data_IF_955508166096
#
_entry.id   IF_955508166096
#
_cell.length_a   1.000
_cell.length_b   1.000
_cell.length_c   1.000
_cell.angle_alpha   90.00
_cell.angle_beta   90.00
_cell.angle_gamma   90.00
#
_symmetry.space_group_name_H-M   'P 1'
#
loop_
_entity.id
_entity.type
_entity.pdbx_description
1 polymer ?
#
# COMPACT_ATOMS: atom_id res chain seq x y z
N UNK A 1 -23.23 -12.83 0.43
CA UNK A 1 -22.39 -11.58 1.03
C UNK A 1 -21.85 -10.45 -0.32
N UNK A 2 -22.32 -9.56 -0.16
CA UNK A 2 -22.12 -8.56 -0.98
C UNK A 2 -20.98 -7.41 -0.62
N UNK A 3 -20.32 -7.66 -1.12
CA UNK A 3 -18.72 -7.07 -0.73
C UNK A 3 -18.54 -5.78 -1.67
N UNK A 4 -19.84 -5.68 -2.68
CA UNK A 4 -20.20 -4.17 -3.65
C UNK A 4 -21.03 -3.46 -2.70
N UNK A 5 -22.06 -3.79 -1.43
CA UNK A 5 -23.08 -3.15 -0.83
C UNK A 5 -21.95 -2.09 0.68
N UNK A 6 -20.78 -3.09 0.67
CA UNK A 6 -19.82 -2.61 2.10
C UNK A 6 -18.82 -1.77 1.76
N UNK A 7 -18.74 -2.18 0.40
CA UNK A 7 -17.91 -1.10 -0.25
C UNK A 7 -17.86 0.30 -0.73
N UNK A 8 -19.19 0.07 -1.16
CA UNK A 8 -20.51 1.55 -1.29
C UNK A 8 -20.45 2.38 0.05
N UNK A 9 -20.51 1.62 1.05
CA UNK A 9 -20.79 1.90 2.11
C UNK A 9 -19.13 2.96 2.68
N UNK A 10 -17.83 2.05 2.65
CA UNK A 10 -16.87 2.77 2.74
C UNK A 10 -16.75 3.59 1.65
N UNK A 11 -16.72 3.84 0.28
CA UNK A 11 -16.74 4.98 -0.21
C UNK A 11 -17.70 6.01 -0.21
N UNK A 12 -18.98 5.47 0.30
CA UNK A 12 -20.38 6.72 0.64
C UNK A 12 -20.61 6.86 -0.91
N UNK A 13 -20.90 5.67 -1.38
CA UNK A 13 -21.27 5.55 -2.55
C UNK A 13 -21.27 4.33 -3.47
N UNK A 14 -22.27 3.99 -4.35
CA UNK A 14 -22.83 2.40 -5.45
C UNK A 14 -22.13 2.86 -6.61
N UNK A 15 -22.01 3.98 -7.03
CA UNK A 15 -21.15 3.88 -8.35
C UNK A 15 -19.46 4.35 -8.65
N UNK A 16 -19.36 3.54 -9.71
CA UNK A 16 -18.07 3.65 -9.72
C UNK A 16 -17.55 3.57 -11.27
N UNK A 17 -17.08 4.80 -11.95
CA UNK A 17 -16.90 5.06 -13.48
C UNK A 17 -16.35 3.97 -14.02
N UNK A 18 -16.53 3.58 -15.44
CA UNK A 18 -15.76 2.02 -16.09
C UNK A 18 -14.12 2.59 -16.06
N UNK A 19 -13.53 2.04 -15.54
CA UNK A 19 -11.64 2.73 -15.68
C UNK A 19 -10.89 0.91 -15.00
N UNK A 20 -9.23 1.50 -15.20
CA UNK A 20 -8.82 0.50 -14.44
C UNK A 20 -8.32 0.88 -12.67
N UNK A 21 -8.50 0.82 -12.04
CA UNK A 21 -7.84 0.58 -10.11
C UNK A 21 -7.22 0.02 -9.77
N UNK A 22 -6.19 0.64 -8.69
CA UNK A 22 -4.99 -0.09 -8.10
C UNK A 22 -4.97 0.54 -7.02
N UNK A 23 -4.58 -0.14 -5.99
CA UNK A 23 -4.00 -0.03 -4.62
C UNK A 23 -2.42 0.09 -4.19
N UNK A 24 -2.19 1.00 -4.01
CA UNK A 24 -0.88 1.14 -3.67
C UNK A 24 -0.39 1.44 -2.08
N UNK A 25 0.27 0.49 -1.58
CA UNK A 25 1.22 0.59 -0.21
C UNK A 25 2.06 1.61 -0.08
N UNK A 26 2.64 2.37 0.97
CA UNK A 26 3.55 3.16 0.58
C UNK A 26 3.62 3.24 2.85
N UNK A 27 5.05 3.94 3.03
CA UNK A 27 5.46 3.99 4.07
C UNK A 27 6.43 4.12 4.93
N UNK A 28 6.93 4.55 5.93
CA UNK A 28 7.84 5.31 6.52
C UNK A 28 9.09 4.16 6.53
N UNK A 29 8.19 3.10 6.91
CA UNK A 29 9.32 1.83 7.54
C UNK A 29 9.59 1.03 6.23
N UNK A 30 9.03 1.52 4.91
CA UNK A 30 9.61 0.92 3.55
C UNK A 30 11.05 1.82 3.67
N UNK A 31 10.77 3.14 3.80
CA UNK A 31 11.64 3.57 3.69
C UNK A 31 13.03 3.45 4.23
N UNK A 32 13.13 3.11 5.66
CA UNK A 32 13.80 2.83 6.36
C UNK A 32 14.27 1.87 6.15
N UNK A 33 13.82 0.26 6.19
CA UNK A 33 14.45 -0.60 6.34
C UNK A 33 14.07 -1.44 5.36
N UNK A 34 13.54 -0.79 4.48
CA UNK A 34 13.77 -2.16 3.22
C UNK A 34 14.97 -2.83 2.59
N UNK A 35 15.86 -1.74 2.47
CA UNK A 35 16.83 -2.90 2.06
C UNK A 35 18.50 -2.69 3.01
N UNK A 36 18.57 -3.54 2.52
CA UNK A 36 19.02 -4.10 1.79
C UNK A 36 17.75 -5.70 1.32
N UNK A 37 17.37 -5.21 0.36
CA UNK A 37 15.64 -6.27 -0.36
C UNK A 37 16.66 -7.53 -0.89
N UNK A 38 16.39 -8.76 -0.17
CA UNK A 38 16.99 -9.89 -1.77
C UNK A 38 16.21 -9.90 -2.55
N UNK A 39 14.61 -9.81 -2.57
CA UNK A 39 13.59 -9.59 -3.56
C UNK A 39 13.17 -8.60 -4.36
N UNK A 40 14.49 -7.76 -4.12
CA UNK A 40 14.40 -6.05 -5.52
C UNK A 40 15.53 -7.00 -6.66
N UNK A 41 15.41 -7.70 -7.00
CA UNK A 41 16.17 -8.33 -8.20
C UNK A 41 15.81 -7.24 -9.41
N UNK A 42 16.48 -6.82 -10.50
CA UNK A 42 15.99 -6.55 -12.04
C UNK A 42 15.21 -8.06 -12.36
N UNK A 43 15.11 -8.90 -12.30
CA UNK A 43 14.31 -9.98 -12.50
C UNK A 43 13.01 -10.24 -12.22
N UNK A 44 12.61 -10.20 -10.68
CA UNK A 44 11.61 -9.88 -9.83
C UNK A 44 10.68 -8.50 -9.99
N UNK A 45 11.42 -7.13 -10.29
CA UNK A 45 10.89 -6.13 -11.09
C UNK A 45 10.72 -5.92 -12.42
N UNK A 46 11.17 -7.42 -13.20
CA UNK A 46 10.76 -7.49 -14.32
C UNK A 46 9.59 -8.25 -14.87
N UNK A 47 9.23 -8.78 -13.64
CA UNK A 47 7.94 -10.17 -13.32
C UNK A 47 6.71 -9.34 -13.26
N UNK A 48 5.38 -9.95 -13.77
CA UNK A 48 4.52 -9.42 -13.73
C UNK A 48 3.66 -10.14 -12.25
N UNK A 49 4.54 -11.61 -12.10
CA UNK A 49 3.90 -12.67 -10.79
C UNK A 49 3.78 -11.83 -9.94
N UNK A 50 2.79 -12.35 -9.01
CA UNK A 50 2.53 -11.51 -7.78
C UNK A 50 3.53 -12.27 -6.37
N UNK A 51 3.77 -10.85 -5.99
CA UNK A 51 5.71 -11.81 -4.79
C UNK A 51 4.55 -10.91 -3.11
N UNK A 52 4.68 -12.01 -2.42
CA UNK A 52 4.44 -12.12 -1.26
C UNK A 52 5.63 -11.50 -0.48
N UNK A 53 5.76 -10.16 0.29
CA UNK A 53 7.02 -9.89 0.74
C UNK A 53 6.69 -10.28 2.33
N UNK A 54 8.01 -10.49 2.54
CA UNK A 54 8.33 -10.64 4.33
C UNK A 54 7.50 -9.30 4.80
N UNK A 55 7.06 -9.63 6.12
CA UNK A 55 6.30 -8.23 7.09
C UNK A 55 6.97 -7.36 7.19
N UNK A 56 6.93 -5.94 6.48
CA UNK A 56 7.63 -5.31 6.57
C UNK A 56 7.51 -4.27 7.61
N UNK A 57 6.12 -4.22 8.04
CA UNK A 57 5.31 -3.97 9.38
C UNK A 57 5.08 -4.31 10.13
N UNK A 58 5.60 -5.94 10.63
CA UNK A 58 5.34 -6.88 11.58
C UNK A 58 5.80 -6.14 13.33
N UNK A 59 5.82 -4.92 13.06
CA UNK A 59 5.92 -3.81 14.31
C UNK A 59 4.95 -3.29 14.67
N UNK A 60 4.09 -2.70 13.18
CA UNK A 60 3.36 -1.72 13.56
C UNK A 60 1.56 -2.58 13.14
N UNK A 61 1.44 -3.23 12.33
CA UNK A 61 0.40 -4.41 11.95
C UNK A 61 0.69 -5.13 13.13
N UNK A 62 -0.41 -4.94 14.37
CA UNK A 62 -1.01 -6.24 15.35
C UNK A 62 -0.44 -7.90 14.66
N UNK A 63 -0.40 -8.74 15.81
CA UNK A 63 0.38 -9.73 15.09
C UNK A 63 -0.75 -10.70 14.61
N UNK A 64 -2.37 -9.66 14.35
CA UNK A 64 -3.29 -9.79 13.82
C UNK A 64 -3.19 -9.61 12.17
N UNK A 65 -2.82 -8.58 11.61
CA UNK A 65 -2.78 -8.27 11.25
C UNK A 65 -0.95 -8.42 10.44
N UNK A 66 0.05 -8.52 10.96
CA UNK A 66 1.29 -9.64 10.50
C UNK A 66 0.92 -10.58 9.62
N UNK A 67 0.31 -11.65 9.87
CA UNK A 67 -0.22 -12.66 8.94
C UNK A 67 -1.16 -12.74 7.92
N UNK A 68 -1.53 -11.35 7.80
CA UNK A 68 -2.42 -11.27 6.46
C UNK A 68 -1.80 -10.70 4.81
N UNK A 69 -0.05 -10.64 5.52
CA UNK A 69 0.72 -10.73 3.97
C UNK A 69 -0.33 -9.99 2.14
N UNK A 70 0.18 -9.51 2.04
CA UNK A 70 -0.22 -8.66 0.68
C UNK A 70 0.81 -9.35 -0.34
N UNK A 71 -0.07 -9.23 -1.31
CA UNK A 71 0.80 -9.86 -2.57
C UNK A 71 1.20 -8.35 -3.20
N UNK A 72 2.13 -8.36 -4.08
CA UNK A 72 2.31 -7.12 -4.78
C UNK A 72 2.68 -7.39 -6.25
N UNK A 73 2.77 -6.61 -7.40
CA UNK A 73 2.98 -6.33 -8.48
C UNK A 73 4.26 -5.46 -8.65
N UNK A 74 5.41 -6.12 -8.47
CA UNK A 74 6.46 -5.32 -8.03
C UNK A 74 7.04 -4.38 -9.93
N UNK A 75 6.81 -5.24 -10.88
CA UNK A 75 6.61 -4.54 -11.76
C UNK A 75 6.11 -3.07 -12.15
N UNK A 76 4.91 -3.00 -12.16
CA UNK A 76 4.33 -1.68 -11.79
C UNK A 76 3.89 -1.27 -10.19
N UNK A 77 4.51 -1.40 -9.43
CA UNK A 77 5.03 -0.68 -8.04
C UNK A 77 5.88 0.68 -9.02
N UNK A 78 5.54 1.71 -7.86
CA UNK A 78 6.80 2.96 -8.20
C UNK A 78 7.85 3.03 -7.18
N UNK A 79 8.52 3.63 -7.32
CA UNK A 79 10.10 4.17 -6.81
C UNK A 79 10.27 5.30 -6.95
N UNK A 80 10.13 6.12 -6.08
CA UNK A 80 10.44 7.66 -5.38
C UNK A 80 12.12 7.85 -5.39
N UNK A 81 12.37 8.25 -6.42
CA UNK A 81 14.54 8.53 -6.26
C UNK A 81 14.79 9.80 -5.69
N UNK A 82 14.76 10.31 -4.48
CA UNK A 82 15.28 11.13 -3.77
C UNK A 82 16.54 11.59 -3.31
N UNK A 83 17.38 12.72 -3.35
CA UNK A 83 18.58 13.45 -2.69
C UNK A 83 19.71 12.38 -3.13
N UNK A 84 19.54 11.73 -3.98
CA UNK A 84 20.75 10.56 -4.17
C UNK A 84 22.16 10.15 -5.05
N UNK A 85 22.27 11.82 -5.38
CA UNK A 85 23.55 12.28 -6.16
C UNK A 85 24.26 11.90 -5.28
N UNK A 86 24.78 11.35 -4.42
CA UNK A 86 25.55 10.84 -3.62
C UNK A 86 26.46 9.67 -3.73
N UNK A 87 24.97 8.98 -3.70
CA UNK A 87 25.02 7.23 -3.56
C UNK A 87 24.68 6.59 -5.28
N UNK A 88 24.53 7.24 -5.50
CA UNK A 88 23.69 6.77 -7.12
C UNK A 88 24.38 7.22 -8.87
N UNK A 89 24.99 6.13 -9.34
CA UNK A 89 25.50 6.95 -10.51
C UNK A 89 24.91 7.73 -11.00
N UNK A 90 25.64 9.05 -11.67
CA UNK A 90 25.24 10.12 -12.44
C UNK A 90 24.54 10.01 -13.43
N UNK A 91 24.58 8.84 -14.26
CA UNK A 91 24.30 8.29 -15.36
C UNK A 91 23.00 7.33 -15.02
N UNK A 92 22.78 6.68 -14.21
CA UNK A 92 21.67 5.94 -13.98
C UNK A 92 20.42 7.05 -13.41
N UNK A 93 20.74 8.39 -12.45
CA UNK A 93 19.65 9.38 -12.30
C UNK A 93 19.39 10.14 -13.95
N UNK A 94 20.28 10.51 -14.87
CA UNK A 94 20.31 11.02 -15.88
C UNK A 94 18.83 10.01 -16.25
N UNK A 95 19.26 8.54 -16.65
CA UNK A 95 18.44 7.71 -17.42
C UNK A 95 16.66 7.56 -17.02
N UNK A 96 17.04 7.64 -15.30
CA UNK A 96 16.04 7.98 -14.17
C UNK A 96 15.03 8.86 -14.56
N UNK A 97 15.75 10.40 -14.96
CA UNK A 97 14.89 11.44 -14.96
C UNK A 97 14.69 11.34 -16.36
N UNK A 98 15.24 11.16 -17.55
CA UNK A 98 14.42 10.38 -18.74
C UNK A 98 13.27 9.96 -19.15
N UNK A 99 12.96 8.62 -17.76
CA UNK A 99 11.97 8.19 -17.97
C UNK A 99 10.71 8.73 -17.00
N UNK A 100 10.87 9.61 -15.99
CA UNK A 100 10.31 10.19 -15.58
C UNK A 100 11.07 11.59 -14.50
N UNK A 101 10.46 12.54 -15.37
CA UNK A 101 11.26 14.36 -14.85
C UNK A 101 11.19 14.42 -13.10
N UNK A 102 10.22 13.76 -12.48
CA UNK A 102 10.18 13.90 -11.02
C UNK A 102 10.94 12.37 -10.13
N UNK A 103 11.74 11.80 -11.09
CA UNK A 103 12.04 10.42 -10.61
C UNK A 103 11.48 9.84 -9.87
N UNK A 104 9.87 9.81 -10.36
CA UNK A 104 9.13 8.60 -10.02
C UNK A 104 9.15 7.70 -10.90
N UNK A 105 10.06 6.38 -10.48
CA UNK A 105 10.53 5.26 -11.57
C UNK A 105 9.09 4.06 -11.67
N UNK A 106 8.66 3.13 -12.65
CA UNK A 106 7.96 2.22 -12.51
C UNK A 106 9.04 0.93 -12.53
N UNK A 107 8.46 -0.12 -11.66
CA UNK A 107 9.45 -1.15 -10.98
C UNK A 107 10.31 -1.38 -12.35
N UNK A 108 9.60 -1.95 -13.44
CA UNK A 108 9.82 -3.00 -14.36
C UNK A 108 11.37 -1.85 -15.30
N UNK A 109 11.07 -0.54 -15.02
CA UNK A 109 12.08 0.20 -15.67
C UNK A 109 13.33 0.59 -14.94
N UNK A 110 12.74 0.52 -12.84
CA UNK A 110 13.87 0.90 -11.99
C UNK A 110 14.92 -1.20 -12.47
N UNK A 111 14.35 -2.07 -12.72
CA UNK A 111 14.85 -3.33 -12.91
C UNK A 111 16.30 -3.21 -14.20
N UNK A 112 15.43 -2.43 -15.49
CA UNK A 112 16.16 -2.13 -16.65
C UNK A 112 17.26 -1.47 -15.93
N UNK A 113 17.46 -0.35 -15.11
CA UNK A 113 17.84 0.79 -14.64
C UNK A 113 19.24 0.11 -13.87
N UNK A 114 18.98 -0.36 -12.86
CA UNK A 114 19.90 -1.58 -11.79
C UNK A 114 20.56 -2.21 -12.91
N UNK A 115 20.00 -3.37 -13.95
CA UNK A 115 21.18 -3.96 -14.56
C UNK A 115 21.81 -3.38 -15.24
N UNK A 116 21.63 -2.31 -16.07
CA UNK A 116 22.15 -1.49 -16.83
C UNK A 116 23.61 -0.38 -15.81
N UNK A 117 23.01 -0.05 -14.97
CA UNK A 117 24.34 0.92 -14.40
C UNK A 117 25.08 -0.29 -13.19
N UNK A 118 24.46 -1.19 -12.65
CA UNK A 118 25.27 -2.06 -11.91
C UNK A 118 24.79 -1.85 -10.67
N UNK A 119 24.01 -1.23 -10.50
CA UNK A 119 23.56 -1.06 -8.65
C UNK A 119 22.38 -2.57 -8.18
N UNK A 120 23.12 -2.69 -7.16
CA UNK A 120 22.54 -4.26 -6.68
C UNK A 120 21.96 -3.64 -5.53
N UNK A 121 20.54 -3.95 -5.44
CA UNK A 121 19.69 -3.56 -3.96
C UNK A 121 19.83 -4.86 -3.18
N UNK A 122 20.10 -5.37 -3.27
CA UNK A 122 19.98 -6.92 -2.53
C UNK A 122 21.44 -7.00 -1.67
N UNK A 123 22.92 -5.94 -2.34
CA UNK A 123 23.71 -5.80 -1.41
C UNK A 123 23.62 -5.55 -0.04
N UNK A 124 24.42 -5.77 1.23
CA UNK A 124 24.65 -5.08 2.18
C UNK A 124 25.09 -3.52 2.08
N UNK A 125 25.49 -2.98 1.25
CA UNK A 125 26.39 -1.59 0.69
C UNK A 125 24.29 -0.76 0.33
N UNK A 126 23.59 -1.52 0.03
CA UNK A 126 22.14 -0.92 -0.61
C UNK A 126 21.69 -0.40 0.44
N UNK A 127 21.65 -0.54 1.72
CA UNK A 127 21.32 -0.25 3.16
C UNK A 127 22.03 1.95 2.91
N UNK A 128 22.86 2.24 2.76
CA UNK A 128 22.67 3.71 2.00
C UNK A 128 21.73 4.33 1.47
N UNK A 129 21.08 3.34 0.43
CA UNK A 129 19.88 3.74 -0.23
C UNK A 129 18.58 4.28 0.41
N UNK A 130 18.55 3.78 1.37
CA UNK A 130 17.22 3.88 2.31
C UNK A 130 16.93 5.18 2.49
N UNK A 131 15.46 6.11 2.53
CA UNK A 131 15.66 6.78 2.39
C UNK A 131 15.85 7.67 1.04
N UNK A 132 16.60 7.12 0.20
CA UNK A 132 16.90 7.73 -1.10
C UNK A 132 16.25 7.35 -2.80
N UNK A 133 15.26 6.04 -1.84
CA UNK A 133 14.85 5.12 -2.90
C UNK A 133 13.69 4.75 -2.15
N UNK A 134 12.36 5.48 -1.84
CA UNK A 134 11.29 5.37 -1.28
C UNK A 134 10.20 4.48 -2.27
N UNK A 135 9.75 3.51 -2.33
CA UNK A 135 8.79 2.40 -2.32
C UNK A 135 6.96 2.65 -2.28
N UNK A 136 6.96 3.12 -3.35
CA UNK A 136 5.10 3.02 -3.57
C UNK A 136 4.66 1.12 -3.96
N UNK A 137 4.42 0.51 -3.39
CA UNK A 137 4.02 -1.26 -3.80
C UNK A 137 2.96 -1.10 -4.19
N UNK A 138 2.65 -1.45 -5.25
CA UNK A 138 1.27 -1.80 -6.18
C UNK A 138 0.80 -2.98 -5.68
N UNK A 139 -0.16 -3.22 -4.80
CA UNK A 139 -0.45 -4.48 -4.55
C UNK A 139 -1.33 -5.25 -5.62
N UNK A 140 -0.92 -6.52 -5.65
CA UNK A 140 -1.29 -7.21 -6.81
C UNK A 140 -3.16 -7.29 -7.05
N UNK A 141 -3.48 -6.86 -8.01
CA UNK A 141 -5.06 -6.41 -8.44
C UNK A 141 -5.59 -7.01 -9.79
N UNK A 142 -6.78 -7.32 -9.92
CA UNK A 142 -7.21 -7.55 -11.62
C UNK A 142 -7.59 -6.49 -12.04
N UNK A 143 -7.26 -4.81 -11.53
CA UNK A 143 -7.68 -3.93 -12.33
C UNK A 143 -9.33 -3.11 -11.95
N UNK A 144 -9.64 -3.99 -11.12
CA UNK A 144 -11.44 -3.72 -10.96
C UNK A 144 -10.82 -2.95 -9.50
N UNK A 145 -11.99 -1.95 -9.25
CA UNK A 145 -12.09 -1.66 -8.12
C UNK A 145 -12.71 -2.05 -7.03
N UNK A 146 -13.52 -3.07 -6.76
CA UNK A 146 -13.98 -4.18 -6.41
C UNK A 146 -12.55 -5.14 -5.65
N UNK A 147 -11.66 -5.37 -6.72
CA UNK A 147 -10.58 -5.89 -6.10
C UNK A 147 -9.61 -5.67 -5.55
N UNK A 148 -9.08 -4.09 -5.90
CA UNK A 148 -8.56 -2.93 -5.74
C UNK A 148 -8.72 -2.69 -3.94
N UNK A 149 -10.42 -2.47 -3.41
CA UNK A 149 -10.65 -2.54 -2.32
C UNK A 149 -10.42 -3.96 -1.69
N UNK A 150 -10.94 -5.29 -2.21
CA UNK A 150 -10.56 -6.54 -1.51
C UNK A 150 -9.35 -6.73 -1.03
N UNK A 151 -8.14 -5.88 -1.57
CA UNK A 151 -6.44 -5.91 -1.57
C UNK A 151 -6.02 -4.88 -0.25
N UNK A 152 -6.80 -3.43 -0.51
CA UNK A 152 -6.48 -2.65 0.69
C UNK A 152 -7.21 -3.05 1.88
N UNK A 153 -8.13 -3.20 2.02
CA UNK A 153 -9.40 -4.05 3.07
C UNK A 153 -9.16 -5.50 3.60
N UNK A 154 -8.12 -6.13 2.95
CA UNK A 154 -7.72 -7.79 3.81
C UNK A 154 -8.67 -8.64 2.93
N UNK A 155 -9.95 -8.46 2.40
CA UNK A 155 -11.30 -9.33 2.00
C UNK A 155 -11.01 -10.04 1.14
N UNK A 156 -9.73 -9.97 0.57
CA UNK A 156 -9.52 -10.58 -0.32
C UNK A 156 -9.15 -12.46 0.06
N UNK A 157 -9.10 -12.63 1.60
CA UNK A 157 -8.99 -13.71 2.16
C UNK A 157 -9.98 -14.04 2.67
N UNK A 158 -11.34 -14.05 2.21
CA UNK A 158 -12.32 -14.05 2.90
C UNK A 158 -12.47 -16.01 2.85
N UNK A 159 -13.04 -16.94 3.23
CA UNK A 159 -13.71 -16.55 4.98
C UNK A 159 -12.90 -16.15 5.86
N UNK A 160 -11.27 -16.26 6.06
CA UNK A 160 -10.45 -15.97 6.81
C UNK A 160 -10.21 -14.53 7.49
N UNK A 161 -11.47 -14.06 7.75
CA UNK A 161 -11.51 -12.32 8.00
C UNK A 161 -10.85 -12.37 10.05
N UNK A 162 -10.11 -11.38 10.41
CA UNK A 162 -9.48 -11.06 11.48
C UNK A 162 -11.14 -10.17 11.94
N UNK A 163 -11.29 -10.62 13.14
CA UNK A 163 -12.42 -10.01 14.09
C UNK A 163 -11.99 -9.17 14.67
N UNK A 164 -12.93 -8.18 15.25
CA UNK A 164 -13.11 -6.96 15.70
C UNK A 164 -12.01 -6.96 17.11
N UNK A 165 -12.50 -8.20 18.15
CA UNK A 165 -12.01 -8.55 19.04
C UNK A 165 -13.20 -7.29 20.37
N UNK A 166 -12.48 -8.32 21.43
CA UNK A 166 -13.48 -7.65 22.60
C UNK A 166 -12.87 -6.84 23.32
N UNK A 167 -11.66 -6.37 22.39
CA UNK A 167 -10.32 -5.34 23.20
C UNK A 167 -10.87 -3.91 23.41
N UNK A 168 -11.71 -3.98 24.45
CA UNK A 168 -12.56 -2.60 24.76
C UNK A 168 -12.17 -1.13 24.50
N UNK A 169 -10.78 -1.29 24.01
CA UNK A 169 -9.73 -0.12 24.12
C UNK A 169 -9.60 0.07 22.21
N UNK A 170 -10.48 -0.67 21.50
CA UNK A 170 -10.30 -0.37 19.94
C UNK A 170 -11.92 0.45 19.91
N UNK A 171 -11.78 1.69 18.98
CA UNK A 171 -13.49 2.23 18.70
C UNK A 171 -13.05 2.71 17.41
N UNK A 172 -14.70 2.24 16.90
CA UNK A 172 -14.74 2.84 15.22
C UNK A 172 -14.95 4.41 15.67
N UNK A 173 -14.66 5.13 14.74
CA UNK A 173 -14.83 6.30 14.20
C UNK A 173 -16.59 6.59 14.16
N UNK A 174 -17.08 7.49 14.94
CA UNK A 174 -18.52 7.43 15.11
C UNK A 174 -19.09 7.64 13.71
N UNK A 175 -18.83 8.28 12.70
CA UNK A 175 -19.13 8.57 11.56
C UNK A 175 -19.30 7.57 10.66
N UNK A 176 -18.48 6.09 10.97
CA UNK A 176 -19.11 4.83 10.28
C UNK A 176 -19.96 4.12 11.38
N UNK A 177 -20.14 4.39 11.82
CA UNK A 177 -20.88 3.23 12.68
C UNK A 177 -22.55 2.59 11.85
N UNK A 178 -23.09 3.67 11.98
CA UNK A 178 -24.29 3.55 10.39
C UNK A 178 -23.85 2.65 9.16
N UNK A 179 -22.96 3.02 8.98
CA UNK A 179 -22.66 2.62 7.13
C UNK A 179 -21.88 1.04 7.19
N UNK A 180 -21.35 0.67 8.82
CA UNK A 180 -20.70 -0.51 9.16
C UNK A 180 -21.91 -1.58 9.65
N UNK A 181 -22.79 -0.82 10.50
CA UNK A 181 -24.01 -1.64 10.66
C UNK A 181 -24.97 -2.58 9.76
N UNK A 182 -24.88 -1.66 8.48
CA UNK A 182 -25.84 -2.10 7.40
C UNK A 182 -25.15 -3.16 6.41
N UNK A 183 -23.78 -3.47 7.18
CA UNK A 183 -22.51 -4.88 6.43
C UNK A 183 -23.22 -5.90 6.75
N UNK A 184 -23.32 -6.63 6.04
CA UNK A 184 -23.66 -8.26 6.09
C UNK A 184 -22.97 -9.27 5.67
N UNK A 185 -21.89 -10.25 5.87
CA UNK A 185 -22.82 -10.79 6.72
C UNK A 185 -21.51 -10.38 8.39
N UNK A 186 -21.51 -10.47 9.71
CA UNK A 186 -21.25 -9.69 10.77
C UNK A 186 -19.76 -9.97 11.04
N UNK A 187 -19.18 -10.99 10.43
CA UNK A 187 -17.92 -11.66 10.23
C UNK A 187 -16.97 -10.15 9.52
N UNK A 188 -17.60 -9.77 8.33
CA UNK A 188 -17.47 -8.79 7.20
C UNK A 188 -17.89 -7.42 7.98
N UNK A 189 -18.50 -7.20 8.47
CA UNK A 189 -18.72 -5.94 9.22
C UNK A 189 -17.53 -5.92 10.75
N UNK A 190 -17.14 -6.97 11.24
CA UNK A 190 -16.20 -6.58 12.23
C UNK A 190 -14.93 -6.69 11.89
N UNK A 191 -14.91 -6.85 10.66
CA UNK A 191 -13.53 -7.11 10.10
C UNK A 191 -13.23 -5.63 9.28
N UNK A 192 -14.36 -5.42 8.76
CA UNK A 192 -13.64 -3.75 8.07
C UNK A 192 -14.23 -2.77 9.26
N UNK A 193 -14.72 -3.03 10.41
CA UNK A 193 -14.86 -2.05 11.66
C UNK A 193 -12.63 -1.59 11.85
N UNK A 194 -12.10 -2.73 11.57
CA UNK A 194 -10.91 -2.51 12.13
C UNK A 194 -10.45 -1.45 11.11
N UNK A 195 -10.72 -1.14 10.02
CA UNK A 195 -10.35 -0.30 9.23
C UNK A 195 -10.85 0.91 9.14
N UNK A 196 -11.90 1.19 9.84
CA UNK A 196 -12.86 2.39 10.21
C UNK A 196 -11.91 3.17 11.70
N UNK A 197 -11.36 2.51 12.42
CA UNK A 197 -10.73 2.96 13.96
C UNK A 197 -10.42 4.58 13.93
N UNK A 198 -10.98 5.29 15.24
CA UNK A 198 -10.73 6.40 15.60
C UNK A 198 -9.21 6.81 15.35
N UNK A 199 -8.93 7.77 15.64
CA UNK A 199 -7.32 8.06 15.42
C UNK A 199 -6.22 7.66 16.50
N UNK A 200 -7.00 7.45 17.88
CA UNK A 200 -6.13 7.21 18.84
C UNK A 200 -6.48 5.24 18.72
N UNK A 201 -7.28 4.98 18.31
CA UNK A 201 -7.12 3.42 18.34
C UNK A 201 -6.50 2.87 17.22
N UNK A 202 -6.56 3.32 15.73
CA UNK A 202 -5.66 3.06 14.78
C UNK A 202 -4.25 3.11 14.76
N UNK A 203 -3.74 3.60 15.81
CA UNK A 203 -2.33 4.21 16.39
C UNK A 203 -1.59 2.50 16.27
N UNK A 204 -2.57 1.86 17.06
CA UNK A 204 -2.08 0.61 18.00
C UNK A 204 -2.74 -0.91 17.30
N UNK A 205 -3.86 -0.49 16.10
CA UNK A 205 -4.17 -1.86 16.16
C UNK A 205 -5.01 -0.96 14.30
N UNK A 206 -4.65 -2.08 13.50
CA UNK A 206 -5.76 -2.08 12.27
C UNK A 206 -5.63 -0.46 11.87
N UNK A 207 -7.08 0.40 11.45
CA UNK A 207 -6.38 1.44 10.60
C UNK A 207 -7.80 2.34 10.77
N UNK A 208 -7.31 3.57 10.39
CA UNK A 208 -8.00 4.94 9.89
C UNK A 208 -8.70 4.96 8.78
N UNK A 209 -9.34 5.47 8.55
CA UNK A 209 -10.11 5.59 7.13
C UNK A 209 -10.31 6.81 6.73
N UNK A 210 -9.24 7.17 5.41
CA UNK A 210 -9.66 8.35 5.29
C UNK A 210 -10.30 9.21 4.14
N UNK A 211 -10.96 8.49 3.29
CA UNK A 211 -11.65 8.17 2.67
C UNK A 211 -10.94 8.95 1.01
N UNK A 212 -11.16 10.03 0.30
CA UNK A 212 -11.26 10.18 -0.69
C UNK A 212 -9.97 11.63 -0.65
N UNK A 213 -10.29 12.25 0.40
CA UNK A 213 -9.80 13.72 0.16
C UNK A 213 -8.29 14.33 0.85
N UNK A 214 -7.97 12.54 1.51
CA UNK A 214 -6.73 13.01 2.45
C UNK A 214 -5.66 11.88 1.55
N UNK A 215 -4.56 12.18 1.24
CA UNK A 215 -3.68 10.29 0.77
C UNK A 215 -2.79 10.48 2.47
N UNK A 216 -3.02 9.28 2.15
CA UNK A 216 -2.13 8.11 3.29
C UNK A 216 -0.77 8.45 3.19
N UNK A 217 -0.19 8.39 4.73
CA UNK A 217 1.29 7.98 4.56
C UNK A 217 1.92 7.40 3.63
N UNK A 218 2.79 7.83 2.83
CA UNK A 218 3.55 7.22 1.80
C UNK A 218 2.88 6.84 0.26
N UNK A 219 2.17 7.67 0.47
CA UNK A 219 0.90 7.36 -0.68
C UNK A 219 1.26 8.71 -1.71
N UNK A 220 1.27 10.13 -1.09
CA UNK A 220 1.27 11.50 -1.55
C UNK A 220 1.87 11.67 -2.82
N UNK A 221 2.75 10.65 -3.27
CA UNK A 221 3.89 10.66 -4.56
C UNK A 221 2.63 10.48 -5.68
N UNK A 222 1.97 9.82 -5.72
CA UNK A 222 0.31 9.72 -6.78
C UNK A 222 -0.53 11.19 -6.66
N UNK A 223 -0.35 12.31 -5.80
CA UNK A 223 -1.35 13.38 -5.96
C UNK A 223 -0.71 14.16 -7.29
N UNK A 224 -2.12 14.50 -7.43
CA UNK A 224 -1.93 15.12 -9.12
C UNK A 224 -1.52 14.24 -10.40
N UNK A 225 -1.21 12.86 -9.80
CA UNK A 225 -1.00 12.21 -11.17
C UNK A 225 -2.10 10.75 -11.35
N UNK A 226 -2.48 10.38 -10.12
CA UNK A 226 -3.97 9.50 -9.90
C UNK A 226 -4.98 9.91 -9.37
N UNK A 227 -6.14 9.58 -9.35
CA UNK A 227 -7.31 10.00 -8.61
C UNK A 227 -7.83 9.23 -7.47
N UNK A 228 -7.47 9.94 -6.20
CA UNK A 228 -7.76 9.32 -5.15
C UNK A 228 -8.93 8.91 -4.51
N UNK A 229 -9.17 7.62 -4.40
CA UNK A 229 -10.93 7.26 -4.56
C UNK A 229 -10.85 6.72 -2.42
N UNK A 230 -10.40 5.77 -2.14
CA UNK A 230 -10.27 5.70 -0.59
C UNK A 230 -8.98 5.34 -0.15
N UNK A 231 -8.05 5.82 0.90
CA UNK A 231 -7.36 6.09 1.56
C UNK A 231 -7.04 5.30 3.00
N UNK A 232 -6.51 4.35 3.42
CA UNK A 232 -6.54 3.92 4.98
C UNK A 232 -4.49 4.58 5.57
N UNK A 233 -4.83 4.81 6.91
CA UNK A 233 -3.26 5.19 7.57
C UNK A 233 -3.31 4.13 8.75
N UNK A 234 -2.27 3.55 8.98
CA UNK A 234 -1.70 2.43 9.83
C UNK A 234 -0.38 2.87 10.77
N UNK A 235 -0.45 2.40 11.99
CA UNK A 235 0.62 2.75 12.45
C UNK A 235 0.61 3.93 12.90
N UNK A 236 0.19 4.86 13.70
CA UNK A 236 1.25 5.98 14.08
C UNK A 236 0.99 7.00 12.65
N UNK A 237 -0.09 6.64 11.14
CA UNK A 237 0.34 7.17 10.58
C UNK A 237 1.64 6.90 9.30
N UNK A 238 2.52 5.99 9.95
CA UNK A 238 4.18 5.76 9.38
C UNK A 238 3.70 5.00 8.17
N UNK A 239 2.20 4.22 7.71
CA UNK A 239 2.11 3.25 6.42
C UNK A 239 0.61 3.81 6.29
N UNK A 240 0.70 3.24 4.57
CA UNK A 240 -0.99 3.86 4.18
C UNK A 240 -1.19 2.82 2.70
N UNK A 241 -2.55 2.56 2.79
CA UNK A 241 -2.97 2.14 1.30
C UNK A 241 -4.04 2.93 0.74
N UNK A 242 -3.40 3.31 -0.44
CA UNK A 242 -4.46 4.24 -1.29
C UNK A 242 -4.89 3.45 -2.49
N UNK A 243 -6.40 3.31 -2.56
CA UNK A 243 -7.05 2.84 -3.86
C UNK A 243 -7.07 4.31 -4.70
N UNK A 244 -6.57 3.84 -5.89
CA UNK A 244 -6.47 4.80 -6.95
C UNK A 244 -7.34 4.32 -8.58
N UNK A 245 -7.62 5.58 -9.29
CA UNK A 245 -8.36 5.41 -10.90
C UNK A 245 -6.98 5.86 -11.78
#
# INVERSE_FOLDING_TARGET
MDLTLAFAALLGRSDSPAGSYDAYYGGDTLDEFLLPASWLTPAALASSAPVALPDVDACFLDDDHADLAWEFDLAGSLFAIEWAEDVLPAAFLADARAADPDLLVGGADLGVLLARHGVDLTAESAGRLSYRISPLLRLATDGTLHDAMRMATFTHRLPALVPFGDEGWRRVEPGWAEALAAVEPPELRDHLSLHCLEPFSSRAAGARYLGANEWPTGTSALDGRRKLLAGWEFGESQSGVAVVA
#
